data_IF_076130690702
#
_entry.id   IF_076130690702
#
_cell.length_a   1.000
_cell.length_b   1.000
_cell.length_c   1.000
_cell.angle_alpha   90.00
_cell.angle_beta   90.00
_cell.angle_gamma   90.00
#
_symmetry.space_group_name_H-M   'P 1'
#
loop_
_entity.id
_entity.type
_entity.pdbx_description
1 polymer ?
#
# COMPACT_ATOMS: atom_id res chain seq x y z
N UNK A 1 9.52 -7.45 10.19
CA UNK A 1 8.55 -8.52 9.79
C UNK A 1 8.24 -8.74 8.30
N UNK A 2 8.57 -7.42 7.72
CA UNK A 2 8.59 -7.52 6.10
C UNK A 2 9.06 -8.47 5.15
N UNK A 3 10.38 -8.34 5.91
CA UNK A 3 11.57 -9.42 5.38
C UNK A 3 11.78 -11.12 5.84
N UNK A 4 10.64 -11.49 7.00
CA UNK A 4 9.93 -12.81 7.34
C UNK A 4 9.76 -12.80 6.50
N UNK A 5 8.18 -12.01 5.89
CA UNK A 5 7.11 -12.65 5.21
C UNK A 5 7.80 -12.73 3.31
N UNK A 6 8.64 -11.65 2.97
CA UNK A 6 9.10 -11.85 1.50
C UNK A 6 10.37 -13.14 1.65
N UNK A 7 10.42 -13.14 2.82
CA UNK A 7 11.67 -14.84 2.88
C UNK A 7 10.60 -16.03 2.29
N UNK A 8 9.88 -15.93 3.23
CA UNK A 8 8.27 -16.82 3.15
C UNK A 8 8.37 -17.39 2.44
N UNK A 9 7.31 -16.08 1.34
CA UNK A 9 6.93 -16.30 0.53
C UNK A 9 7.67 -17.05 -0.71
N UNK A 10 9.00 -16.50 -0.30
CA UNK A 10 10.06 -16.66 -1.89
C UNK A 10 10.47 -18.23 -1.64
N UNK A 11 10.64 -18.43 -0.07
CA UNK A 11 10.77 -19.88 -0.19
C UNK A 11 9.69 -21.16 -0.03
N UNK A 12 8.06 -20.35 -0.13
CA UNK A 12 7.43 -21.10 -1.05
C UNK A 12 6.70 -20.98 -2.44
N UNK A 13 7.92 -20.23 -2.66
CA UNK A 13 7.64 -19.97 -4.67
C UNK A 13 6.11 -19.12 -4.87
N UNK A 14 6.21 -18.69 -4.08
CA UNK A 14 4.92 -17.57 -4.18
C UNK A 14 5.35 -16.13 -4.61
N UNK A 15 4.95 -16.05 -5.58
CA UNK A 15 5.42 -14.59 -6.66
C UNK A 15 4.91 -13.60 -6.07
N UNK A 16 5.56 -12.51 -5.36
CA UNK A 16 5.68 -11.42 -5.33
C UNK A 16 5.25 -10.08 -5.75
N UNK A 17 4.26 -9.79 -6.61
CA UNK A 17 4.35 -8.81 -7.68
C UNK A 17 4.88 -7.20 -6.85
N UNK A 18 5.14 -6.96 -5.70
CA UNK A 18 5.23 -5.41 -5.03
C UNK A 18 5.15 -5.30 -3.78
N UNK A 19 5.72 -4.49 -3.01
CA UNK A 19 5.33 -4.10 -1.99
C UNK A 19 4.91 -2.47 -1.69
N UNK A 20 3.46 -2.51 -0.59
CA UNK A 20 3.50 -1.57 -0.45
C UNK A 20 3.48 -0.98 0.43
N UNK A 21 3.73 -0.04 1.38
CA UNK A 21 3.89 1.14 2.39
C UNK A 21 2.72 1.41 3.14
N UNK A 22 2.17 0.54 3.59
CA UNK A 22 0.20 0.48 4.02
C UNK A 22 0.40 1.85 5.58
N UNK A 23 -0.83 2.34 5.53
CA UNK A 23 -0.57 3.06 6.67
C UNK A 23 0.62 4.13 6.69
N UNK A 24 1.45 4.64 5.98
CA UNK A 24 2.61 5.15 5.41
C UNK A 24 2.36 6.73 6.41
N UNK A 25 1.31 6.85 6.65
CA UNK A 25 1.26 8.92 7.24
C UNK A 25 0.02 8.86 7.35
N UNK A 26 0.29 10.18 8.11
CA UNK A 26 -1.47 10.45 8.34
C UNK A 26 -0.89 12.10 7.77
N UNK A 27 -2.09 12.90 6.87
CA UNK A 27 -2.36 13.87 6.99
C UNK A 27 -2.98 14.77 7.55
N UNK A 28 -2.36 15.90 7.90
CA UNK A 28 -3.26 16.67 9.65
C UNK A 28 -3.82 18.01 8.13
N UNK A 29 -4.60 18.40 9.09
CA UNK A 29 -5.59 19.73 8.85
C UNK A 29 -5.09 21.10 8.13
N UNK A 30 -3.32 20.86 8.45
CA UNK A 30 -2.51 21.61 8.13
C UNK A 30 -2.15 21.54 6.73
N UNK A 31 -2.55 20.35 6.35
CA UNK A 31 -1.79 19.17 4.95
C UNK A 31 -0.93 19.01 5.17
N UNK A 32 0.27 18.72 5.81
CA UNK A 32 1.40 18.20 6.56
C UNK A 32 1.46 16.71 6.35
N UNK A 33 2.16 15.63 6.08
CA UNK A 33 2.56 14.56 6.17
C UNK A 33 3.05 14.67 7.68
N UNK A 34 2.54 13.05 7.82
CA UNK A 34 2.85 12.57 9.87
C UNK A 34 3.64 11.17 9.25
N UNK A 35 4.84 11.12 9.48
CA UNK A 35 4.74 9.84 9.06
C UNK A 35 4.89 8.55 10.62
N UNK A 36 4.14 8.34 10.64
CA UNK A 36 4.15 8.08 12.26
C UNK A 36 4.90 6.78 12.28
N UNK A 37 5.01 5.42 11.55
CA UNK A 37 5.82 4.22 11.53
C UNK A 37 7.04 4.65 11.05
N UNK A 38 7.91 5.78 11.02
CA UNK A 38 8.92 5.84 10.54
C UNK A 38 8.66 6.25 8.78
N UNK A 39 9.96 6.64 8.08
CA UNK A 39 9.95 6.93 6.63
C UNK A 39 10.83 6.42 5.60
N UNK A 40 10.19 5.55 4.72
CA UNK A 40 10.97 5.18 3.85
C UNK A 40 11.80 3.57 3.89
N UNK A 41 10.79 3.33 4.97
CA UNK A 41 10.86 1.64 5.47
C UNK A 41 10.87 0.75 4.34
N UNK A 42 9.42 0.54 3.84
CA UNK A 42 8.91 -0.64 3.32
C UNK A 42 9.97 0.14 1.58
N UNK A 43 10.18 0.79 1.39
CA UNK A 43 10.99 1.13 -0.11
C UNK A 43 12.35 0.68 0.15
N UNK A 44 12.85 0.97 1.04
CA UNK A 44 14.17 0.50 1.56
C UNK A 44 14.34 -1.01 1.42
N UNK A 45 13.37 -1.92 1.90
CA UNK A 45 12.81 -3.30 1.64
C UNK A 45 12.83 -3.92 0.64
N UNK A 46 11.98 -3.14 -0.34
CA UNK A 46 11.43 -3.33 -1.55
C UNK A 46 12.93 -3.50 -2.76
N UNK A 47 13.69 -2.32 -2.43
CA UNK A 47 15.28 -2.00 -3.18
C UNK A 47 16.45 -3.71 -2.68
N UNK A 48 16.00 -3.78 -1.11
CA UNK A 48 17.04 -4.57 -0.58
C UNK A 48 16.68 -6.00 -1.13
N UNK A 49 16.13 -6.47 -0.94
CA UNK A 49 15.34 -7.57 -1.65
C UNK A 49 14.77 -7.75 -3.70
N UNK A 50 15.18 -6.52 -4.15
CA UNK A 50 14.81 -6.34 -5.25
C UNK A 50 13.46 -6.82 -6.15
N UNK A 51 12.75 -6.18 -4.80
CA UNK A 51 10.93 -6.30 -5.03
C UNK A 51 10.73 -5.22 -5.72
N UNK A 52 9.47 -4.73 -6.65
CA UNK A 52 8.93 -3.63 -6.96
C UNK A 52 8.51 -2.75 -5.45
N UNK A 53 8.79 -1.59 -5.51
CA UNK A 53 7.61 -0.84 -4.63
C UNK A 53 6.26 -0.06 -5.04
N UNK A 54 5.43 -0.28 -4.82
CA UNK A 54 4.53 0.09 -5.60
C UNK A 54 3.86 1.49 -5.13
N UNK A 55 3.83 2.01 -4.13
CA UNK A 55 3.89 2.76 -3.71
C UNK A 55 3.50 3.25 -1.97
N UNK A 56 2.88 4.20 -1.65
CA UNK A 56 2.10 4.52 0.10
C UNK A 56 0.32 4.61 -0.17
N UNK A 57 0.13 4.15 1.01
CA UNK A 57 -1.41 4.59 1.33
C UNK A 57 -1.49 5.24 2.75
N UNK A 58 -2.00 6.57 2.76
CA UNK A 58 -1.93 7.34 4.20
C UNK A 58 -2.68 6.45 5.05
N UNK A 59 -2.79 6.65 6.23
CA UNK A 59 -3.60 6.59 7.34
C UNK A 59 -4.92 6.94 7.02
N UNK A 60 -6.10 6.67 6.68
CA UNK A 60 -7.70 7.45 6.39
C UNK A 60 -8.50 6.31 7.06
N UNK A 61 -9.34 6.86 8.30
CA UNK A 61 -10.06 6.47 9.19
C UNK A 61 -11.68 5.65 8.14
N UNK A 62 -11.57 6.47 6.77
CA UNK A 62 -12.96 6.21 5.75
C UNK A 62 -12.60 4.89 5.56
N UNK A 63 -11.28 4.36 4.92
CA UNK A 63 -11.44 2.88 4.39
C UNK A 63 -11.78 1.90 5.67
N UNK A 64 -11.21 1.93 6.76
CA UNK A 64 -11.70 1.13 7.71
C UNK A 64 -13.01 1.28 8.10
N UNK A 65 -13.56 1.93 8.25
CA UNK A 65 -15.23 2.36 7.79
C UNK A 65 -15.96 1.54 7.35
N UNK A 66 -15.63 2.14 5.98
CA UNK A 66 -16.52 1.15 4.96
C UNK A 66 -16.00 -0.18 4.86
N UNK A 67 -14.86 -0.56 5.07
CA UNK A 67 -14.62 -2.10 5.49
C UNK A 67 -15.68 -2.76 6.65
N UNK A 68 -15.86 -1.86 7.49
CA UNK A 68 -16.75 -2.44 8.66
C UNK A 68 -17.82 -2.80 8.03
N UNK A 69 -19.03 -1.57 7.00
CA UNK A 69 -19.79 -1.59 6.76
C UNK A 69 -20.11 -2.57 5.26
N UNK A 70 -19.27 -3.49 5.06
CA UNK A 70 -18.75 -4.08 3.64
C UNK A 70 -19.30 -3.16 2.65
N UNK A 71 -18.11 -2.41 2.85
CA UNK A 71 -18.78 -1.16 1.72
C UNK A 71 -16.70 -1.11 1.07
N UNK A 72 -16.08 -1.20 0.18
CA UNK A 72 -15.06 -0.86 0.03
C UNK A 72 -15.14 0.43 -0.91
N UNK A 73 -13.85 0.86 -0.18
CA UNK A 73 -13.69 2.77 -0.32
C UNK A 73 -13.73 2.77 -2.21
N UNK A 74 -13.17 1.55 -2.83
CA UNK A 74 -12.77 2.04 -4.09
C UNK A 74 -14.64 1.89 -4.82
N UNK A 75 -15.32 1.22 -4.09
CA UNK A 75 -16.28 1.14 -4.90
C UNK A 75 -17.65 2.01 -4.13
N UNK A 76 -17.23 2.30 -2.78
CA UNK A 76 -18.43 3.34 -2.75
C UNK A 76 -18.16 4.48 -2.52
N UNK A 77 -16.78 5.16 -3.28
CA UNK A 77 -16.15 6.47 -3.16
C UNK A 77 -14.83 6.59 -4.42
N UNK A 78 -15.15 5.93 -5.50
CA UNK A 78 -13.77 5.98 -6.24
C UNK A 78 -13.26 7.03 -6.49
N UNK A 79 -13.60 8.25 -6.49
CA UNK A 79 -12.74 9.27 -6.48
C UNK A 79 -12.26 10.00 -5.32
N UNK A 80 -12.15 9.10 -4.23
CA UNK A 80 -11.91 9.28 -3.16
C UNK A 80 -10.27 9.48 -3.29
N UNK A 81 -9.11 9.98 -2.52
CA UNK A 81 -7.99 9.81 -2.98
C UNK A 81 -7.16 8.32 -3.01
N UNK A 82 -7.91 7.78 -2.04
CA UNK A 82 -7.44 6.65 -1.57
C UNK A 82 -7.66 5.64 -2.05
N UNK A 83 -8.92 5.67 -3.23
CA UNK A 83 -9.74 4.80 -4.12
C UNK A 83 -8.50 4.78 -5.26
N UNK A 84 -8.26 6.08 -5.57
CA UNK A 84 -7.11 6.41 -7.03
C UNK A 84 -5.76 6.08 -6.40
N UNK A 85 -5.38 5.56 -5.53
CA UNK A 85 -3.99 5.16 -5.23
C UNK A 85 -4.14 4.08 -5.56
N UNK A 86 -5.54 2.45 -4.68
CA UNK A 86 -5.28 1.90 -5.33
C UNK A 86 -5.82 1.57 -6.37
N UNK A 87 -6.42 2.11 -7.44
CA UNK A 87 -6.77 1.98 -8.89
C UNK A 87 -5.24 1.86 -9.79
N UNK A 88 -4.51 2.75 -8.98
CA UNK A 88 -2.88 2.84 -9.46
C UNK A 88 -2.32 1.96 -8.96
N UNK A 89 -2.55 1.63 -8.08
CA UNK A 89 -1.47 -0.02 -8.26
C UNK A 89 -2.28 -0.79 -8.71
N UNK A 90 -3.53 -1.13 -9.13
CA UNK A 90 -3.86 -2.31 -9.82
C UNK A 90 -3.46 -2.54 -11.16
N UNK A 91 -3.21 -0.93 -11.70
CA UNK A 91 -2.53 -0.23 -12.98
C UNK A 91 -1.41 -0.97 -13.20
N UNK A 92 -0.77 -0.69 -12.24
CA UNK A 92 0.55 -0.73 -12.02
C UNK A 92 1.18 -2.09 -12.50
N UNK A 93 0.28 -2.70 -11.58
CA UNK A 93 0.09 -4.73 -11.44
C UNK A 93 -0.05 -5.36 -13.02
N UNK A 94 -1.36 -4.90 -13.46
CA UNK A 94 -1.85 -4.99 -15.07
C UNK A 94 -0.96 -5.25 -15.92
N UNK A 95 -0.13 -3.92 -15.90
CA UNK A 95 0.91 -3.19 -16.87
C UNK A 95 2.10 -4.20 -16.95
N UNK A 96 2.79 -4.66 -15.93
CA UNK A 96 3.87 -4.99 -15.46
C UNK A 96 3.61 -6.90 -15.74
N UNK A 97 2.70 -7.36 -15.61
CA UNK A 97 2.41 -9.06 -15.58
C UNK A 97 1.41 -9.32 -15.87
N UNK A 98 0.34 -8.55 -16.61
CA UNK A 98 -0.96 -8.81 -17.37
C UNK A 98 -0.79 -8.21 -18.67
#
# INVERSE_FOLDING_TARGET
DVKRGIKMFDKLGVKILGLVDNMSYFKGDDGKRYPIFGEGGVKRTADEFSKEFLGEIPIDPQVGKQGDLGKPVVESNPENKISQIYIDFAKKIKSNYF
#
